data_IF_179234894821
#
_entry.id   IF_179234894821
#
_cell.length_a   1.000
_cell.length_b   1.000
_cell.length_c   1.000
_cell.angle_alpha   90.00
_cell.angle_beta   90.00
_cell.angle_gamma   90.00
#
_symmetry.space_group_name_H-M   'P 1'
#
loop_
_entity.id
_entity.type
_entity.pdbx_description
1 polymer ?
#
# COMPACT_ATOMS: atom_id res chain seq x y z
N UNK A 1 23.19 41.34 5.49
CA UNK A 1 22.58 40.77 5.36
C UNK A 1 23.79 40.49 7.15
N UNK A 2 22.91 40.30 8.33
CA UNK A 2 23.69 40.49 9.41
C UNK A 2 23.16 38.91 9.88
N UNK A 3 24.24 38.08 10.52
CA UNK A 3 23.82 37.21 11.26
C UNK A 3 23.00 37.56 12.74
N UNK A 4 21.95 36.46 12.74
CA UNK A 4 21.11 36.40 14.41
C UNK A 4 22.01 36.29 15.45
N UNK A 5 21.83 37.33 16.44
CA UNK A 5 22.82 36.71 17.37
C UNK A 5 22.24 36.27 18.80
N UNK A 6 20.89 36.13 18.58
CA UNK A 6 19.89 35.88 19.52
C UNK A 6 18.35 35.08 18.73
N UNK A 7 17.41 34.41 19.40
CA UNK A 7 16.24 33.64 19.33
C UNK A 7 15.59 35.02 18.57
N UNK A 8 14.66 35.59 17.36
CA UNK A 8 13.77 36.64 17.66
C UNK A 8 12.23 36.11 17.56
N UNK A 9 11.09 37.45 17.85
CA UNK A 9 9.84 37.14 17.12
C UNK A 9 9.42 38.52 16.49
N UNK A 10 8.53 38.16 15.74
CA UNK A 10 8.39 39.66 14.52
C UNK A 10 6.91 38.95 14.15
N UNK A 11 6.14 40.29 13.86
CA UNK A 11 4.48 40.50 13.82
C UNK A 11 4.58 41.03 12.02
N UNK A 12 4.14 40.14 11.22
CA UNK A 12 4.19 40.77 9.72
C UNK A 12 2.37 41.01 9.90
N UNK A 13 2.30 41.86 9.43
CA UNK A 13 0.62 42.57 9.62
C UNK A 13 0.17 43.22 8.25
N UNK A 14 1.58 43.42 7.37
CA UNK A 14 1.13 43.93 5.78
C UNK A 14 1.50 46.19 5.89
N UNK A 15 1.40 45.90 6.96
CA UNK A 15 1.78 47.50 6.76
C UNK A 15 2.88 48.40 8.03
N UNK A 16 3.15 47.61 8.94
CA UNK A 16 4.05 47.99 10.34
C UNK A 16 5.60 47.98 9.88
N UNK A 17 6.27 48.51 9.67
CA UNK A 17 7.55 48.29 9.87
C UNK A 17 8.40 47.90 10.62
N UNK A 18 9.60 46.85 10.53
CA UNK A 18 9.89 45.77 11.50
C UNK A 18 11.51 45.69 11.17
N UNK A 19 11.83 44.44 12.26
CA UNK A 19 13.63 44.95 12.24
C UNK A 19 13.83 43.13 12.28
N UNK A 20 14.80 42.72 12.10
CA UNK A 20 15.64 41.34 11.49
C UNK A 20 17.16 41.63 11.85
N UNK A 21 17.48 41.22 13.11
CA UNK A 21 18.74 41.58 13.98
C UNK A 21 18.93 43.32 13.58
N UNK A 22 19.74 43.62 12.51
CA UNK A 22 20.08 45.17 12.19
C UNK A 22 19.38 45.28 10.94
N UNK A 23 18.69 44.86 10.34
CA UNK A 23 18.52 45.01 8.93
C UNK A 23 16.36 45.71 9.07
N UNK A 24 16.34 46.77 8.59
CA UNK A 24 15.25 47.21 8.60
C UNK A 24 14.18 46.84 7.27
N UNK A 25 12.97 46.44 7.23
CA UNK A 25 11.96 45.97 6.50
C UNK A 25 10.65 47.27 6.78
N UNK A 26 10.51 47.26 5.48
CA UNK A 26 9.02 48.24 5.15
C UNK A 26 8.14 47.82 3.89
N UNK A 27 6.87 47.88 4.32
CA UNK A 27 5.81 47.49 3.70
C UNK A 27 5.36 48.89 2.68
N UNK A 28 5.35 48.52 1.58
CA UNK A 28 5.01 49.63 0.20
C UNK A 28 3.10 48.88 -0.48
N UNK A 29 2.60 49.27 0.15
CA UNK A 29 0.91 49.11 0.18
C UNK A 29 0.28 47.50 -0.37
N UNK A 30 0.92 47.26 1.57
CA UNK A 30 0.63 45.74 1.71
C UNK A 30 2.04 44.76 0.92
N UNK A 31 2.52 45.43 0.43
CA UNK A 31 3.40 44.10 -0.25
C UNK A 31 5.20 44.55 0.26
N UNK A 32 5.68 43.10 0.69
CA UNK A 32 7.07 43.38 1.21
C UNK A 32 7.99 42.41 0.12
N UNK A 33 8.73 42.95 -0.21
CA UNK A 33 9.64 42.42 -1.62
C UNK A 33 10.85 41.48 -0.90
N UNK A 34 10.83 41.16 0.09
CA UNK A 34 11.64 40.19 0.68
C UNK A 34 11.90 40.55 2.62
N UNK A 35 11.92 39.14 2.67
CA UNK A 35 12.51 38.84 4.10
C UNK A 35 13.54 37.86 4.78
N UNK A 36 14.87 38.19 5.01
CA UNK A 36 15.97 37.37 4.89
C UNK A 36 16.14 37.26 6.05
N UNK A 37 16.11 36.03 7.03
CA UNK A 37 16.93 35.45 7.96
C UNK A 37 17.99 34.67 8.00
N UNK A 38 18.93 34.89 8.70
CA UNK A 38 20.41 34.13 8.65
C UNK A 38 20.89 34.22 10.11
N UNK A 39 22.06 32.60 10.19
CA UNK A 39 22.77 32.60 11.03
C UNK A 39 23.97 32.20 10.65
N UNK A 40 24.81 32.18 10.63
CA UNK A 40 26.32 31.87 9.79
C UNK A 40 26.36 30.46 10.41
N UNK A 41 27.03 29.54 9.91
CA UNK A 41 26.63 27.96 10.58
C UNK A 41 27.71 27.73 11.63
N UNK A 42 28.86 28.30 11.57
CA UNK A 42 29.07 28.65 12.37
C UNK A 42 28.87 28.34 13.72
N UNK A 43 27.74 29.10 14.34
CA UNK A 43 27.33 29.81 15.32
C UNK A 43 25.95 29.15 15.47
N UNK A 44 25.60 28.98 17.27
CA UNK A 44 24.75 28.20 17.48
C UNK A 44 23.35 28.56 16.78
N UNK A 45 22.41 27.44 16.36
CA UNK A 45 20.53 27.60 16.10
C UNK A 45 20.20 28.65 16.42
N UNK A 46 19.69 29.41 15.93
CA UNK A 46 18.45 30.11 16.43
C UNK A 46 17.01 30.37 16.03
N UNK A 47 16.39 30.19 17.00
CA UNK A 47 14.42 30.19 16.45
C UNK A 47 14.13 31.65 15.99
N UNK A 48 13.50 32.24 14.74
CA UNK A 48 13.12 33.23 14.39
C UNK A 48 11.61 32.64 14.39
N UNK A 49 11.01 33.28 15.33
CA UNK A 49 9.19 33.18 15.22
C UNK A 49 8.94 34.33 14.15
N UNK A 50 7.87 33.81 13.56
CA UNK A 50 7.05 34.74 12.77
C UNK A 50 5.54 34.80 12.58
N UNK A 51 4.82 35.51 13.44
CA UNK A 51 3.57 36.08 13.22
C UNK A 51 3.29 36.59 12.00
N UNK A 52 1.70 35.58 11.05
CA UNK A 52 1.48 36.53 10.04
C UNK A 52 -0.34 37.16 10.16
N UNK A 53 -0.37 38.11 9.95
CA UNK A 53 -1.14 38.92 10.58
C UNK A 53 -1.93 39.83 9.62
N UNK A 54 -3.29 40.14 10.34
CA UNK A 54 -4.13 41.17 8.76
C UNK A 54 -4.51 39.91 7.68
N UNK A 55 -4.52 41.00 6.47
CA UNK A 55 -5.18 40.15 5.44
C UNK A 55 -4.95 41.02 3.89
N UNK A 56 -4.80 40.58 2.63
CA UNK A 56 -4.38 41.35 1.80
C UNK A 56 -3.28 41.88 1.46
N UNK A 57 -2.10 41.39 1.89
CA UNK A 57 -0.31 41.35 1.98
C UNK A 57 0.24 40.54 1.20
N UNK A 58 1.33 40.74 0.47
CA UNK A 58 1.88 39.28 -0.02
C UNK A 58 3.40 39.73 0.11
N UNK A 59 4.03 39.48 0.20
CA UNK A 59 5.58 39.04 0.35
C UNK A 59 6.07 37.70 -0.89
N UNK A 60 6.73 38.66 -1.40
CA UNK A 60 7.59 38.26 -3.03
C UNK A 60 8.53 36.55 -1.99
N UNK A 61 9.62 37.29 -1.05
CA UNK A 61 10.79 36.11 -0.75
C UNK A 61 10.41 36.30 0.70
N UNK A 62 10.35 35.16 1.24
CA UNK A 62 10.69 35.09 2.99
C UNK A 62 11.73 33.54 3.13
N UNK A 63 12.82 34.26 3.36
CA UNK A 63 13.77 33.23 3.78
C UNK A 63 14.34 33.02 5.01
N UNK A 64 14.36 31.67 4.98
CA UNK A 64 15.55 31.19 6.58
C UNK A 64 16.29 30.79 6.03
N UNK A 65 17.66 31.01 6.39
CA UNK A 65 19.17 29.87 6.01
C UNK A 65 20.38 30.05 6.88
N UNK A 66 21.15 28.87 6.68
CA UNK A 66 22.15 28.80 7.93
C UNK A 66 21.78 28.22 8.80
N UNK A 67 22.00 28.32 10.10
CA UNK A 67 21.70 27.72 11.43
C UNK A 67 20.16 28.40 12.28
N UNK A 68 19.37 28.44 11.21
CA UNK A 68 18.00 28.94 11.55
C UNK A 68 16.45 27.66 11.83
N UNK A 69 16.32 27.76 12.64
CA UNK A 69 14.83 26.88 13.07
C UNK A 69 13.47 28.13 12.24
N UNK A 70 12.77 27.80 11.88
CA UNK A 70 11.64 28.84 11.27
C UNK A 70 10.46 28.55 12.13
N UNK A 71 9.73 29.30 12.53
CA UNK A 71 8.62 29.18 13.34
C UNK A 71 7.56 30.20 12.93
N UNK A 72 6.52 29.77 12.11
CA UNK A 72 5.81 30.31 11.06
C UNK A 72 4.30 30.46 11.54
N UNK A 73 3.66 31.39 12.25
CA UNK A 73 2.73 31.21 12.79
C UNK A 73 1.70 32.09 11.78
N UNK A 74 0.61 31.91 11.23
CA UNK A 74 -0.47 32.32 10.75
C UNK A 74 -1.76 32.05 11.53
N UNK A 75 -2.05 33.93 11.48
CA UNK A 75 -3.15 34.21 12.62
C UNK A 75 -4.07 35.14 11.02
N UNK A 76 -3.66 35.71 9.52
CA UNK A 76 -4.42 36.05 8.96
C UNK A 76 -5.73 35.59 8.90
N UNK A 77 -6.67 36.92 8.58
CA UNK A 77 -8.02 37.25 8.75
C UNK A 77 -8.63 37.53 7.51
N UNK A 78 -9.81 37.98 7.15
CA UNK A 78 -10.38 38.16 5.46
C UNK A 78 -9.73 37.16 4.31
N UNK A 79 -9.45 38.15 3.69
CA UNK A 79 -8.40 37.71 2.12
C UNK A 79 -7.15 36.84 2.37
N UNK A 80 -6.60 36.40 3.74
CA UNK A 80 -5.32 35.81 3.66
C UNK A 80 -4.27 36.92 3.41
N UNK A 81 -3.04 36.34 3.33
CA UNK A 81 -1.58 36.51 3.00
C UNK A 81 -1.66 35.49 1.56
N UNK A 82 -0.41 36.46 1.16
CA UNK A 82 0.46 35.11 0.00
C UNK A 82 2.01 35.70 -0.20
N UNK A 83 2.86 34.80 -0.45
CA UNK A 83 4.00 34.61 -0.30
C UNK A 83 4.52 33.65 -1.25
N UNK A 84 5.25 34.22 -2.41
CA UNK A 84 5.49 34.39 -3.52
C UNK A 84 6.85 33.11 -3.67
N UNK A 85 7.69 33.32 -2.78
CA UNK A 85 8.66 32.01 -2.37
C UNK A 85 9.10 31.76 -0.59
N UNK A 86 8.62 30.71 -0.46
CA UNK A 86 9.03 30.55 0.89
C UNK A 86 10.30 29.80 1.34
N UNK A 87 11.21 29.93 1.74
CA UNK A 87 12.45 28.59 2.02
C UNK A 87 12.44 28.24 3.60
N UNK A 88 12.45 27.15 3.62
CA UNK A 88 12.40 27.10 5.49
C UNK A 88 13.88 26.29 5.67
N UNK A 89 14.69 26.62 4.70
CA UNK A 89 16.04 25.79 4.51
C UNK A 89 16.99 26.25 5.63
N UNK A 90 17.35 25.13 6.19
CA UNK A 90 18.58 25.21 7.35
C UNK A 90 19.70 23.74 6.83
N UNK A 91 20.81 24.01 7.33
CA UNK A 91 22.06 23.56 7.40
C UNK A 91 22.09 22.94 8.37
N UNK A 92 23.13 22.11 8.84
CA UNK A 92 23.73 21.08 9.71
C UNK A 92 23.07 20.78 10.72
N UNK A 93 22.08 20.20 10.77
CA UNK A 93 21.22 19.68 12.23
C UNK A 93 20.88 20.84 13.00
N UNK A 94 20.25 21.96 12.22
CA UNK A 94 19.67 23.28 12.93
C UNK A 94 18.49 22.59 13.23
N UNK A 95 17.69 21.29 13.35
CA UNK A 95 16.63 21.12 14.12
C UNK A 95 15.52 21.27 13.11
N UNK A 96 14.37 21.11 13.57
CA UNK A 96 13.12 21.38 13.00
C UNK A 96 12.48 22.28 12.37
N UNK A 97 12.16 23.03 11.07
CA UNK A 97 11.04 23.99 10.90
C UNK A 97 9.98 24.04 10.74
N UNK A 98 9.34 24.84 11.41
CA UNK A 98 7.69 24.71 11.57
C UNK A 98 7.21 25.91 10.76
N UNK A 99 5.99 25.54 9.61
CA UNK A 99 4.89 26.68 9.22
C UNK A 99 3.74 26.21 9.07
N UNK A 100 2.99 27.04 9.83
CA UNK A 100 1.78 26.91 10.11
C UNK A 100 0.81 27.80 9.37
N UNK A 101 0.59 27.72 8.03
CA UNK A 101 -0.40 28.62 7.18
C UNK A 101 -1.73 28.14 6.77
N UNK A 102 -2.71 28.85 7.56
CA UNK A 102 -4.07 28.47 7.52
C UNK A 102 -4.94 29.36 6.57
N UNK A 103 -4.54 30.47 5.86
CA UNK A 103 -5.20 31.56 5.26
C UNK A 103 -4.33 31.96 4.17
N UNK A 104 -2.53 31.63 4.28
CA UNK A 104 -1.89 32.40 3.71
C UNK A 104 -1.48 31.26 2.09
N UNK A 105 -1.11 31.84 1.48
CA UNK A 105 -1.15 30.78 0.10
C UNK A 105 0.16 31.12 -0.29
N UNK A 106 0.62 29.60 -0.59
CA UNK A 106 2.73 30.02 -0.94
C UNK A 106 2.59 29.11 -2.44
N UNK A 107 2.86 30.74 -3.44
CA UNK A 107 3.37 29.60 -4.42
C UNK A 107 4.43 28.48 -4.89
N UNK A 108 5.45 28.66 -4.01
CA UNK A 108 6.47 28.37 -3.94
C UNK A 108 7.18 28.19 -2.83
N UNK A 109 7.03 26.70 -1.42
CA UNK A 109 7.37 25.85 -0.21
C UNK A 109 8.47 25.29 -1.00
N UNK A 110 9.82 25.76 0.00
CA UNK A 110 11.02 25.03 -0.01
C UNK A 110 11.42 24.71 1.07
N UNK A 111 11.71 23.36 1.55
CA UNK A 111 12.27 22.73 2.40
C UNK A 111 13.97 22.60 2.48
N UNK A 112 14.85 22.08 3.43
CA UNK A 112 16.13 21.66 3.22
C UNK A 112 16.43 20.60 3.73
N UNK A 113 17.90 20.09 3.96
CA UNK A 113 17.71 18.61 4.69
C UNK A 113 17.31 18.42 6.12
N UNK A 114 16.75 19.18 6.72
CA UNK A 114 16.18 18.99 7.88
C UNK A 114 14.84 18.96 7.99
N UNK A 115 14.10 18.39 9.33
CA UNK A 115 12.78 17.97 9.31
C UNK A 115 12.08 19.47 8.84
N UNK A 116 10.99 19.12 8.55
CA UNK A 116 9.88 19.82 8.18
C UNK A 116 8.52 20.00 8.89
N UNK A 117 7.67 20.49 9.62
CA UNK A 117 6.30 20.32 10.00
C UNK A 117 5.97 21.49 9.36
N UNK A 118 4.79 20.94 7.74
CA UNK A 118 3.96 22.10 7.08
C UNK A 118 2.32 21.54 7.88
N UNK A 119 1.99 22.74 7.95
CA UNK A 119 0.80 22.80 8.01
C UNK A 119 0.03 24.01 7.16
N UNK A 120 -1.27 23.26 5.98
CA UNK A 120 -1.80 24.41 5.03
C UNK A 120 -3.03 24.07 4.88
N UNK A 121 -4.18 25.43 5.31
CA UNK A 121 -5.01 25.32 5.55
C UNK A 121 -5.77 25.53 4.49
N UNK A 122 -6.50 26.88 4.70
CA UNK A 122 -7.87 26.65 2.93
C UNK A 122 -7.39 27.98 2.31
N UNK A 123 -5.79 28.31 2.13
CA UNK A 123 -5.58 28.88 0.75
C UNK A 123 -4.65 27.42 0.35
N UNK A 124 -3.93 26.83 0.38
CA UNK A 124 -3.59 25.85 -0.21
C UNK A 124 -1.95 26.23 -0.66
N UNK A 125 -1.52 25.95 -1.76
CA UNK A 125 0.17 26.03 -2.12
C UNK A 125 0.26 25.87 -3.64
N UNK A 126 1.20 26.16 -4.25
CA UNK A 126 1.49 26.05 -5.71
C UNK A 126 2.05 24.91 -5.03
N UNK A 127 3.46 24.85 -5.29
CA UNK A 127 4.55 23.95 -4.84
C UNK A 127 5.25 23.69 -3.97
N UNK A 128 5.18 22.59 -3.18
CA UNK A 128 5.75 22.20 -2.10
C UNK A 128 7.14 21.09 -2.24
N UNK A 129 8.21 21.30 -2.07
CA UNK A 129 9.43 20.55 -2.24
C UNK A 129 10.14 20.33 -1.24
N UNK A 130 10.23 19.87 -0.10
CA UNK A 130 10.67 19.82 1.65
C UNK A 130 12.16 18.88 1.63
N UNK A 131 12.63 18.19 0.80
CA UNK A 131 13.96 17.92 0.28
C UNK A 131 14.61 16.42 0.92
N UNK A 132 15.18 16.79 2.34
CA UNK A 132 15.50 15.47 2.75
C UNK A 132 15.10 15.89 4.44
N UNK A 133 14.97 14.75 5.05
CA UNK A 133 14.52 14.76 6.61
C UNK A 133 13.65 13.82 7.08
N UNK A 134 12.42 13.68 8.23
CA UNK A 134 11.69 12.92 8.51
C UNK A 134 10.43 13.93 8.47
N UNK A 135 9.98 14.50 7.69
CA UNK A 135 8.94 15.72 7.80
C UNK A 135 7.43 15.63 7.89
N UNK A 136 6.91 16.23 7.94
CA UNK A 136 5.23 16.31 8.42
C UNK A 136 4.51 16.95 7.64
N UNK A 137 3.54 16.89 6.93
CA UNK A 137 3.02 17.85 5.93
C UNK A 137 1.22 17.11 6.39
N UNK A 138 0.51 18.29 6.53
CA UNK A 138 -0.95 18.23 6.81
C UNK A 138 -1.75 18.94 6.03
N UNK A 139 -2.46 18.96 5.43
CA UNK A 139 -3.29 20.00 3.89
C UNK A 139 -4.11 20.03 4.57
N UNK A 140 -5.33 21.62 4.33
CA UNK A 140 -6.43 21.59 4.94
C UNK A 140 -7.88 21.37 3.84
N UNK A 141 -8.07 22.52 3.57
CA UNK A 141 -8.96 22.67 2.32
C UNK A 141 -8.98 23.35 1.08
N UNK A 142 -7.30 23.87 1.40
CA UNK A 142 -6.76 24.61 -0.09
C UNK A 142 -5.83 23.17 -0.76
N UNK A 143 -6.21 23.53 -2.31
CA UNK A 143 -5.42 22.93 -3.14
C UNK A 143 -4.10 22.78 -3.06
N UNK A 144 -3.12 21.58 -2.87
CA UNK A 144 -2.08 21.65 -3.52
C UNK A 144 -1.15 21.22 -4.65
N UNK A 145 -0.31 22.03 -5.98
CA UNK A 145 -0.82 21.45 -7.13
C UNK A 145 0.26 20.22 -7.21
N UNK A 146 1.43 20.45 -6.37
CA UNK A 146 2.52 19.41 -6.15
C UNK A 146 3.24 19.22 -4.89
N UNK A 147 3.51 18.49 -4.66
CA UNK A 147 4.12 18.20 -3.23
C UNK A 147 4.93 16.95 -3.11
N UNK A 148 6.31 17.39 -3.13
CA UNK A 148 7.25 16.36 -2.70
C UNK A 148 8.10 16.64 -1.50
N UNK A 149 8.23 15.33 -0.60
CA UNK A 149 8.62 15.27 0.66
C UNK A 149 10.39 14.78 0.74
N UNK A 150 10.63 13.72 -0.27
CA UNK A 150 11.62 13.44 -1.06
C UNK A 150 12.52 11.91 0.35
N UNK A 151 13.97 12.80 0.73
CA UNK A 151 14.07 11.53 1.18
C UNK A 151 13.65 11.70 3.05
N UNK A 152 13.95 10.49 3.35
CA UNK A 152 13.56 10.33 5.13
C UNK A 152 12.03 9.64 5.21
N UNK A 153 11.99 9.29 6.47
CA UNK A 153 10.52 8.84 6.64
C UNK A 153 9.33 9.76 7.00
N UNK A 154 8.75 10.41 5.72
CA UNK A 154 8.19 11.16 5.79
C UNK A 154 6.17 10.43 6.40
N UNK A 155 5.69 11.77 6.63
CA UNK A 155 4.14 11.61 7.07
C UNK A 155 3.53 12.89 5.95
N UNK A 156 2.94 12.35 5.15
CA UNK A 156 2.15 13.19 4.24
C UNK A 156 0.28 13.18 4.94
N UNK A 157 -0.40 14.03 4.96
CA UNK A 157 -1.57 13.69 4.93
C UNK A 157 -2.24 15.16 4.21
N UNK A 158 -2.97 14.73 3.15
CA UNK A 158 -3.85 15.58 2.06
C UNK A 158 -5.18 15.74 3.11
N UNK A 159 -5.97 17.24 3.04
CA UNK A 159 -7.04 17.29 3.45
C UNK A 159 -8.06 17.19 2.36
N UNK A 160 -9.52 18.02 2.74
CA UNK A 160 -10.43 18.10 1.79
C UNK A 160 -10.03 18.51 0.71
N UNK A 161 -9.25 19.78 0.78
CA UNK A 161 -8.43 20.49 -0.07
C UNK A 161 -7.84 19.88 -1.39
N UNK A 162 -7.90 18.60 -1.69
CA UNK A 162 -6.90 17.20 -2.62
C UNK A 162 -5.68 17.98 -2.89
N UNK A 163 -4.62 17.49 -3.79
CA UNK A 163 -3.87 17.83 -4.42
C UNK A 163 -3.71 17.50 -5.83
N UNK A 164 -2.98 17.93 -6.69
CA UNK A 164 -2.38 17.48 -8.12
C UNK A 164 -1.06 16.09 -7.84
N UNK A 165 -0.46 15.89 -7.59
CA UNK A 165 0.91 15.00 -7.81
C UNK A 165 1.40 14.89 -6.23
N UNK A 166 1.83 14.07 -5.79
CA UNK A 166 2.12 13.66 -4.69
C UNK A 166 3.57 12.88 -4.88
N UNK A 167 4.85 12.94 -4.97
CA UNK A 167 5.98 12.52 -4.40
C UNK A 167 6.43 11.70 -3.30
N UNK A 168 6.70 10.89 -2.61
CA UNK A 168 7.01 10.13 -1.07
C UNK A 168 8.70 10.55 -1.41
N UNK A 169 9.47 9.67 -1.94
CA UNK A 169 10.63 10.25 -2.71
C UNK A 169 11.38 8.43 -2.26
N UNK A 170 12.13 8.86 -1.21
CA UNK A 170 12.74 7.05 -0.68
C UNK A 170 12.52 7.14 0.93
N UNK A 171 13.12 6.50 1.15
CA UNK A 171 12.79 5.97 2.72
C UNK A 171 11.46 5.42 3.46
N UNK A 172 10.60 4.84 4.23
CA UNK A 172 9.63 4.55 4.34
C UNK A 172 8.53 5.77 4.83
N UNK A 173 7.61 6.15 3.48
CA UNK A 173 6.72 7.31 3.81
C UNK A 173 5.91 6.67 3.95
N UNK A 174 4.78 7.50 4.68
CA UNK A 174 2.98 7.53 5.18
C UNK A 174 2.23 8.36 4.52
N UNK A 175 1.10 8.07 3.29
CA UNK A 175 0.31 8.56 2.60
C UNK A 175 -1.06 8.39 3.11
N UNK A 176 -1.68 9.46 3.38
CA UNK A 176 -2.90 9.80 4.05
C UNK A 176 -4.05 10.94 3.27
N UNK A 177 -4.73 10.41 2.69
CA UNK A 177 -5.36 10.97 1.93
C UNK A 177 -6.76 11.30 2.54
N UNK A 178 -7.60 11.81 3.16
CA UNK A 178 -8.68 12.16 3.57
C UNK A 178 -9.59 12.12 2.98
N UNK A 179 -11.22 12.47 3.87
CA UNK A 179 -12.49 12.07 2.89
C UNK A 179 -12.11 13.57 1.92
N UNK A 180 -13.43 12.67 0.65
CA UNK A 180 -12.93 14.12 -0.12
C UNK A 180 -12.47 14.71 -0.71
N UNK A 181 -10.96 14.14 -0.22
CA UNK A 181 -9.87 14.58 -0.98
C UNK A 181 -8.99 14.15 -2.19
N UNK A 182 -9.67 14.76 -3.84
CA UNK A 182 -9.23 14.16 -4.94
C UNK A 182 -7.73 14.41 -5.24
N UNK A 183 -7.18 13.58 -5.26
CA UNK A 183 -5.35 13.40 -5.84
C UNK A 183 -5.25 12.72 -7.39
N UNK A 184 -4.76 13.98 -8.13
CA UNK A 184 -4.23 13.20 -9.50
C UNK A 184 -3.44 11.91 -9.69
N UNK A 185 -2.25 11.94 -8.48
CA UNK A 185 -1.61 10.92 -9.07
C UNK A 185 -0.25 10.89 -7.49
N UNK A 186 -0.15 9.99 -7.24
CA UNK A 186 0.48 9.57 -5.81
C UNK A 186 1.50 8.33 -6.23
N UNK A 187 2.55 8.96 -5.74
CA UNK A 187 4.44 7.90 -6.68
C UNK A 187 4.91 7.54 -5.42
N UNK A 188 5.08 6.55 -4.46
CA UNK A 188 5.59 6.63 -3.47
C UNK A 188 7.03 6.66 -3.51
N UNK A 189 7.31 5.98 -4.18
CA UNK A 189 9.23 6.37 -4.70
C UNK A 189 10.09 4.98 -4.90
N UNK A 190 11.14 5.27 -3.21
CA UNK A 190 11.14 3.65 -3.10
C UNK A 190 10.96 3.39 -1.75
N UNK A 191 11.16 2.51 -1.36
CA UNK A 191 11.13 1.84 0.06
C UNK A 191 9.63 1.08 0.53
N UNK A 192 9.52 1.12 2.02
CA UNK A 192 8.17 0.10 1.72
C UNK A 192 7.50 1.40 2.46
N UNK A 193 6.53 1.87 1.93
CA UNK A 193 5.84 2.62 1.41
C UNK A 193 4.02 2.22 2.14
N UNK A 194 3.40 3.38 2.90
CA UNK A 194 1.96 2.82 3.41
C UNK A 194 1.23 4.31 2.65
N UNK A 195 0.60 3.98 1.50
CA UNK A 195 -0.85 4.81 1.03
C UNK A 195 -1.65 5.01 1.47
N UNK A 196 -2.82 5.13 2.00
CA UNK A 196 -4.38 5.09 2.64
C UNK A 196 -4.88 6.11 1.85
N UNK A 197 -6.14 5.85 1.03
CA UNK A 197 -7.23 6.41 0.24
C UNK A 197 -8.84 6.76 1.43
N UNK A 198 -9.33 7.54 1.52
CA UNK A 198 -10.64 7.27 1.83
C UNK A 198 -11.82 7.44 0.81
N UNK A 199 -13.01 8.72 0.72
CA UNK A 199 -13.75 8.49 -0.42
C UNK A 199 -13.88 9.29 -1.39
N UNK A 200 -12.54 10.17 -1.55
CA UNK A 200 -12.42 11.08 -2.69
C UNK A 200 -11.69 9.92 -3.83
N UNK A 201 -11.57 10.67 -4.72
CA UNK A 201 -11.24 9.61 -5.89
C UNK A 201 -9.79 10.05 -6.11
N UNK A 202 -8.90 8.71 -6.96
CA UNK A 202 -7.25 8.84 -7.12
C UNK A 202 -7.42 8.81 -8.47
N UNK A 203 -6.40 9.66 -9.54
CA UNK A 203 -6.10 9.52 -10.99
C UNK A 203 -5.19 8.16 -10.78
N UNK A 204 -4.38 8.23 -10.42
CA UNK A 204 -3.20 6.77 -10.21
C UNK A 204 -2.29 6.48 -8.81
N UNK A 205 -2.23 5.95 -8.56
CA UNK A 205 -1.41 5.16 -7.28
C UNK A 205 0.04 4.42 -7.81
N UNK A 206 1.05 4.69 -7.31
CA UNK A 206 2.22 3.87 -7.58
C UNK A 206 3.27 3.89 -6.19
N UNK A 207 3.30 2.61 -6.13
CA UNK A 207 3.99 1.90 -5.36
C UNK A 207 5.49 2.25 -5.43
N UNK A 208 6.02 2.11 -7.08
CA UNK A 208 7.02 2.00 -7.59
C UNK A 208 8.41 0.96 -7.35
N UNK A 209 9.02 1.06 -6.06
CA UNK A 209 10.17 -0.02 -5.30
C UNK A 209 10.06 0.14 -3.97
N UNK A 210 10.72 -1.45 -3.59
CA UNK A 210 10.26 -1.99 -2.06
C UNK A 210 8.50 -2.19 -2.27
N UNK A 211 8.96 -3.30 -0.36
CA UNK A 211 6.97 -3.53 -0.30
C UNK A 211 6.29 -2.87 -0.21
N UNK A 212 5.43 -2.35 -0.73
CA UNK A 212 4.43 -1.24 -0.56
C UNK A 212 3.15 -1.44 0.31
N UNK A 213 2.15 -0.67 0.57
CA UNK A 213 1.01 -1.10 1.61
C UNK A 213 0.14 -0.12 0.77
N UNK A 214 -0.42 -0.54 -0.28
CA UNK A 214 -1.77 0.39 -0.80
C UNK A 214 -3.10 0.28 -0.32
N UNK A 215 -3.75 0.72 0.03
CA UNK A 215 -4.99 0.79 0.93
C UNK A 215 -5.94 1.71 0.01
N UNK A 216 -6.75 1.12 -0.87
CA UNK A 216 -7.60 1.91 -1.68
C UNK A 216 -8.76 1.71 -1.05
N UNK A 217 -9.35 3.16 -0.59
CA UNK A 217 -10.86 3.59 -0.18
C UNK A 217 -12.12 3.82 -0.90
N UNK A 218 -13.23 3.68 -0.56
CA UNK A 218 -14.34 3.99 -0.90
C UNK A 218 -14.80 5.54 -2.34
N UNK A 219 -13.49 5.76 -2.66
CA UNK A 219 -13.68 6.78 -3.69
C UNK A 219 -12.82 5.99 -4.72
N UNK A 220 -12.13 4.77 -4.69
CA UNK A 220 -11.59 4.55 -5.48
C UNK A 220 -10.01 4.77 -6.01
N UNK A 221 -9.63 4.63 -7.40
CA UNK A 221 -8.82 5.34 -7.91
C UNK A 221 -9.24 4.76 -9.72
N UNK A 222 -8.36 5.11 -10.94
CA UNK A 222 -8.29 4.96 -12.19
C UNK A 222 -7.68 3.57 -12.34
N UNK A 223 -5.81 3.94 -11.64
CA UNK A 223 -5.43 2.46 -11.56
C UNK A 223 -4.08 2.58 -10.08
N UNK A 224 -4.43 1.57 -10.08
CA UNK A 224 -3.09 1.10 -8.59
C UNK A 224 -1.72 0.26 -9.39
N UNK A 225 -0.66 0.59 -9.12
CA UNK A 225 0.77 -0.11 -9.98
C UNK A 225 1.24 -0.40 -8.65
N UNK A 226 1.75 -1.88 -8.23
CA UNK A 226 2.69 -1.81 -6.95
C UNK A 226 4.11 -1.80 -7.66
N UNK A 227 4.14 -2.47 -8.87
CA UNK A 227 5.60 -2.61 -9.65
C UNK A 227 6.70 -3.26 -9.37
N UNK A 228 7.22 -3.28 -8.68
CA UNK A 228 8.50 -3.61 -8.57
C UNK A 228 8.66 -4.35 -6.74
N UNK A 229 9.11 -5.40 -6.22
CA UNK A 229 9.51 -6.50 -5.39
C UNK A 229 8.10 -6.77 -4.81
N UNK A 230 7.92 -6.99 -3.22
CA UNK A 230 6.80 -7.73 -2.76
C UNK A 230 5.26 -6.52 -2.16
N UNK A 231 4.40 -6.02 -3.17
CA UNK A 231 3.33 -5.32 -2.67
C UNK A 231 2.14 -6.00 -2.12
N UNK A 232 1.71 -4.86 -1.49
CA UNK A 232 -0.43 -5.75 -0.92
C UNK A 232 -0.73 -4.16 -1.25
N UNK A 233 -2.03 -5.13 -1.85
CA UNK A 233 -2.67 -4.00 -2.33
C UNK A 233 -3.88 -4.15 -2.02
N UNK A 234 -5.02 -3.61 -0.81
CA UNK A 234 -5.52 -3.72 0.05
C UNK A 234 -6.99 -3.31 -0.82
N UNK A 235 -8.26 -3.68 -1.45
CA UNK A 235 -9.22 -2.95 -2.27
C UNK A 235 -10.69 -2.54 -0.91
N UNK A 236 -11.00 -1.52 -1.09
CA UNK A 236 -12.39 -1.62 0.03
C UNK A 236 -13.45 -1.37 -1.37
N UNK A 237 -14.92 -1.95 -0.53
CA UNK A 237 -15.93 -1.29 -1.19
C UNK A 237 -15.50 0.33 -1.91
N UNK A 238 -16.14 -0.08 -3.16
CA UNK A 238 -16.40 1.55 -3.77
C UNK A 238 -17.68 1.63 -3.39
N UNK A 239 -18.11 2.96 -3.74
CA UNK A 239 -18.82 3.36 -3.51
C UNK A 239 -20.04 3.40 -4.58
N UNK A 240 -19.52 3.65 -5.92
CA UNK A 240 -19.84 3.43 -7.21
C UNK A 240 -19.86 2.25 -7.39
N UNK A 241 -20.75 1.11 -7.62
CA UNK A 241 -21.06 0.00 -7.73
C UNK A 241 -20.10 -0.52 -9.50
N UNK A 242 -20.25 0.70 -10.29
CA UNK A 242 -19.88 0.47 -11.78
C UNK A 242 -18.76 1.41 -12.08
N UNK A 243 -18.11 1.91 -11.13
CA UNK A 243 -16.79 2.15 -11.13
C UNK A 243 -15.47 1.03 -11.43
N UNK A 244 -14.99 1.64 -12.33
CA UNK A 244 -13.71 0.44 -13.09
C UNK A 244 -12.23 0.95 -12.69
N UNK A 245 -11.51 0.48 -12.07
CA UNK A 245 -10.27 -0.08 -11.31
C UNK A 245 -9.09 -0.91 -12.16
N UNK A 246 -7.98 -0.27 -12.93
CA UNK A 246 -7.50 -1.10 -13.05
C UNK A 246 -6.11 -1.61 -12.03
N UNK A 247 -6.14 -2.77 -11.82
CA UNK A 247 -5.19 -2.99 -10.08
C UNK A 247 -4.47 -4.43 -10.55
N UNK A 248 -2.62 -3.58 -10.36
CA UNK A 248 -1.54 -4.76 -11.36
C UNK A 248 -0.24 -4.38 -9.66
N UNK A 249 0.05 -5.64 -9.70
CA UNK A 249 0.98 -6.56 -8.51
C UNK A 249 2.15 -5.55 -8.87
N UNK A 250 2.55 -5.67 -10.36
CA UNK A 250 3.53 -5.21 -10.83
C UNK A 250 4.56 -6.89 -11.79
N UNK A 251 5.60 -6.26 -11.91
CA UNK A 251 6.63 -7.11 -12.12
C UNK A 251 7.85 -6.96 -11.89
N UNK A 252 9.11 -7.72 -11.32
CA UNK A 252 10.41 -7.41 -10.91
C UNK A 252 10.88 -7.18 -9.38
N UNK A 253 12.16 -7.42 -9.68
CA UNK A 253 12.88 -7.64 -7.86
C UNK A 253 14.03 -7.02 -8.02
N UNK A 254 13.63 -6.03 -6.69
CA UNK A 254 15.09 -4.74 -6.82
C UNK A 254 16.20 -5.64 -5.87
N UNK A 255 15.96 -6.34 -5.18
CA UNK A 255 16.60 -7.38 -4.80
C UNK A 255 16.45 -8.82 -4.30
N UNK A 256 17.48 -10.02 -4.69
CA UNK A 256 17.05 -11.32 -3.85
C UNK A 256 16.60 -11.93 -2.61
N UNK A 257 16.48 -10.78 -2.16
CA UNK A 257 15.24 -10.68 -0.58
C UNK A 257 13.94 -10.26 -0.84
N UNK A 258 13.75 -9.58 -1.98
CA UNK A 258 12.68 -8.74 -2.36
C UNK A 258 11.65 -9.61 -3.29
N UNK A 259 11.70 -10.82 -2.66
CA UNK A 259 10.83 -11.75 -4.06
C UNK A 259 9.38 -11.04 -4.50
N UNK A 260 9.36 -11.03 -5.80
CA UNK A 260 7.88 -10.99 -6.22
C UNK A 260 6.80 -11.58 -6.10
N UNK A 261 5.95 -11.04 -5.01
CA UNK A 261 5.26 -11.78 -4.08
C UNK A 261 3.98 -11.09 -3.26
N UNK A 262 3.02 -10.16 -4.27
CA UNK A 262 2.54 -9.47 -4.53
C UNK A 262 1.16 -10.11 -4.10
N UNK A 263 0.29 -9.19 -3.28
CA UNK A 263 -0.99 -9.64 -2.32
C UNK A 263 -2.16 -9.14 -2.73
N UNK A 264 -3.26 -9.66 -3.36
CA UNK A 264 -4.46 -8.96 -3.69
C UNK A 264 -5.45 -9.46 -2.24
N UNK A 265 -5.80 -8.13 -1.58
CA UNK A 265 -6.54 -8.26 -0.81
C UNK A 265 -8.05 -7.81 -0.90
N UNK A 266 -9.04 -8.50 -0.82
CA UNK A 266 -10.62 -8.42 -1.14
C UNK A 266 -11.39 -8.72 0.25
N UNK A 267 -10.80 -8.99 1.56
CA UNK A 267 -11.36 -9.18 2.78
C UNK A 267 -12.64 -8.43 2.98
N UNK A 268 -12.44 -7.18 2.47
CA UNK A 268 -13.91 -6.06 2.68
C UNK A 268 -15.03 -6.76 2.07
N UNK A 269 -14.88 -7.14 0.74
CA UNK A 269 -16.53 -7.81 -0.10
C UNK A 269 -17.27 -8.98 0.70
N UNK A 270 -18.79 -8.84 0.21
CA UNK A 270 -19.35 -9.66 1.13
C UNK A 270 -20.42 -9.72 -0.05
N UNK A 271 -19.57 -10.26 -1.55
CA UNK A 271 -20.13 -11.31 -1.88
C UNK A 271 -19.44 -12.52 -2.51
N UNK A 272 -19.72 -13.51 -2.85
CA UNK A 272 -18.89 -14.10 -3.39
C UNK A 272 -18.31 -13.95 -4.74
N UNK A 273 -17.00 -13.65 -4.61
CA UNK A 273 -16.13 -13.18 -5.70
C UNK A 273 -15.52 -14.56 -6.45
N UNK A 274 -15.34 -14.25 -7.81
CA UNK A 274 -14.56 -15.41 -8.43
C UNK A 274 -12.94 -14.86 -8.90
N UNK A 275 -11.71 -15.17 -8.81
CA UNK A 275 -10.45 -14.26 -8.43
C UNK A 275 -9.40 -15.51 -9.15
N UNK A 276 -9.11 -15.32 -10.44
CA UNK A 276 -8.71 -15.65 -11.44
C UNK A 276 -6.92 -15.13 -11.39
N UNK A 277 -5.57 -15.77 -10.57
CA UNK A 277 -4.57 -14.92 -10.71
C UNK A 277 -3.80 -15.56 -11.96
N UNK A 278 -4.17 -16.29 -12.81
CA UNK A 278 -3.68 -16.53 -13.85
C UNK A 278 -3.57 -16.09 -15.08
N UNK A 279 -4.54 -15.17 -15.22
CA UNK A 279 -4.52 -14.23 -16.22
C UNK A 279 -5.35 -12.65 -16.15
N UNK A 280 -5.54 -11.85 -16.76
CA UNK A 280 -6.17 -10.90 -16.09
C UNK A 280 -7.35 -10.45 -16.28
N UNK A 281 -7.48 -10.53 -15.04
CA UNK A 281 -9.51 -11.16 -14.63
C UNK A 281 -9.85 -9.68 -14.19
N UNK A 282 -10.95 -9.95 -14.58
CA UNK A 282 -12.49 -8.56 -14.24
C UNK A 282 -13.05 -9.26 -13.25
N UNK A 283 -12.42 -8.74 -12.03
CA UNK A 283 -13.76 -9.29 -10.66
C UNK A 283 -14.70 -7.59 -10.42
N UNK A 284 -15.83 -8.20 -10.88
CA UNK A 284 -16.86 -7.73 -10.57
C UNK A 284 -17.24 -7.65 -8.94
N UNK A 285 -17.60 -7.17 -8.27
CA UNK A 285 -17.78 -7.27 -6.61
C UNK A 285 -18.82 -6.37 -6.30
N UNK A 286 -19.53 -5.59 -7.10
CA UNK A 286 -21.18 -5.17 -6.49
C UNK A 286 -20.75 -4.05 -6.39
N UNK A 287 -19.43 -3.92 -6.11
CA UNK A 287 -19.06 -2.41 -5.06
C UNK A 287 -17.64 -2.08 -5.23
N UNK A 288 -17.93 -1.51 -7.60
CA UNK A 288 -16.55 -1.80 -7.90
C UNK A 288 -15.99 -2.84 -8.73
N UNK A 289 -15.81 -2.83 -10.13
CA UNK A 289 -15.16 -3.71 -11.07
C UNK A 289 -13.94 -3.30 -11.11
N UNK A 290 -12.95 -4.62 -10.68
CA UNK A 290 -11.63 -4.67 -10.93
C UNK A 290 -11.11 -5.35 -11.80
N UNK A 291 -9.83 -4.94 -12.76
CA UNK A 291 -9.35 -5.47 -13.38
C UNK A 291 -7.80 -6.19 -12.78
N UNK A 292 -7.74 -7.30 -12.30
CA UNK A 292 -6.75 -7.55 -11.76
C UNK A 292 -5.59 -8.76 -12.55
N UNK A 293 -4.26 -8.24 -12.64
CA UNK A 293 -3.32 -8.85 -12.74
C UNK A 293 -1.85 -8.83 -11.99
N UNK A 294 -1.09 -9.33 -12.48
CA UNK A 294 0.39 -9.99 -12.08
C UNK A 294 0.33 -10.09 -10.26
N UNK A 295 -0.34 -10.56 -9.75
CA UNK A 295 -0.70 -11.10 -8.55
C UNK A 295 -0.31 -12.60 -8.37
N UNK A 296 0.71 -12.94 -7.20
CA UNK A 296 0.95 -14.43 -6.18
C UNK A 296 -0.15 -14.69 -5.28
N UNK A 297 -0.46 -13.64 -5.04
CA UNK A 297 -1.54 -13.97 -3.55
C UNK A 297 -2.44 -13.29 -3.64
N UNK A 298 -3.69 -13.62 -2.95
CA UNK A 298 -5.03 -13.12 -2.91
C UNK A 298 -5.72 -13.44 -1.69
N UNK A 299 -6.54 -13.02 -1.39
CA UNK A 299 -7.10 -13.03 -0.43
C UNK A 299 -8.62 -12.37 -0.77
N UNK A 300 -9.68 -13.61 -0.49
CA UNK A 300 -11.03 -13.69 -1.03
C UNK A 300 -11.99 -12.50 0.27
N UNK A 301 -13.08 -12.54 0.33
CA UNK A 301 -14.08 -12.03 0.79
C UNK A 301 -14.43 -12.76 2.00
N UNK A 302 -16.01 -12.46 2.30
CA UNK A 302 -16.65 -13.21 3.88
C UNK A 302 -17.70 -13.80 2.99
N UNK A 303 -17.66 -14.26 2.06
CA UNK A 303 -18.83 -14.94 0.97
C UNK A 303 -17.94 -16.51 0.88
N UNK A 304 -18.63 -16.91 -0.06
CA UNK A 304 -18.65 -18.44 -1.19
C UNK A 304 -17.35 -17.87 -1.88
N UNK A 305 -16.56 -17.47 -2.40
CA UNK A 305 -15.47 -17.35 -2.84
C UNK A 305 -15.10 -18.76 -4.23
N UNK A 306 -14.72 -18.20 -5.26
CA UNK A 306 -13.77 -19.11 -6.14
C UNK A 306 -12.42 -18.41 -6.30
N UNK A 307 -11.07 -19.31 -5.58
CA UNK A 307 -9.64 -18.21 -5.96
C UNK A 307 -8.82 -19.51 -6.81
N UNK A 308 -8.67 -19.22 -8.00
CA UNK A 308 -7.58 -19.96 -8.56
C UNK A 308 -5.95 -19.49 -8.66
N UNK A 309 -5.14 -19.81 -8.38
CA UNK A 309 -3.80 -19.30 -8.06
C UNK A 309 -3.22 -19.42 -9.82
N UNK A 310 -1.91 -19.26 -10.27
CA UNK A 310 -1.33 -19.15 -11.18
C UNK A 310 -0.24 -20.35 -11.22
N UNK A 311 0.52 -20.93 -11.98
CA UNK A 311 1.69 -21.74 -12.45
C UNK A 311 3.26 -21.49 -10.90
N UNK A 312 3.34 -20.45 -10.30
CA UNK A 312 4.05 -20.20 -9.24
C UNK A 312 3.45 -20.38 -7.96
N UNK A 313 4.41 -20.30 -6.67
CA UNK A 313 3.92 -20.89 -5.62
C UNK A 313 3.05 -19.30 -5.48
N UNK A 314 1.52 -19.65 -5.10
CA UNK A 314 1.01 -19.18 -4.66
C UNK A 314 -0.11 -18.97 -3.11
N UNK A 315 0.10 -17.81 -1.87
CA UNK A 315 -0.94 -17.92 -0.71
C UNK A 315 -2.46 -18.09 -1.39
N UNK A 316 -3.12 -18.15 -0.90
CA UNK A 316 -4.76 -18.38 -1.24
C UNK A 316 -5.31 -18.71 0.00
N UNK A 317 -6.18 -17.54 0.31
CA UNK A 317 -7.15 -17.12 1.68
C UNK A 317 -8.40 -17.38 1.28
N UNK A 318 -9.34 -17.79 1.30
CA UNK A 318 -10.63 -17.71 1.01
C UNK A 318 -11.40 -17.11 2.71
N UNK A 319 -10.79 -16.91 3.42
CA UNK A 319 -11.52 -16.03 4.81
C UNK A 319 -12.73 -16.38 5.28
N UNK A 320 -13.77 -16.11 5.21
CA UNK A 320 -15.21 -16.68 5.09
C UNK A 320 -15.91 -17.14 3.95
N UNK A 321 -17.11 -17.87 4.13
CA UNK A 321 -17.74 -18.36 3.41
C UNK A 321 -17.79 -19.91 2.62
N UNK A 322 -18.22 -20.95 1.79
CA UNK A 322 -17.76 -21.80 1.26
C UNK A 322 -17.19 -21.86 0.00
N UNK A 323 -15.52 -21.88 0.22
CA UNK A 323 -14.45 -21.52 -0.79
C UNK A 323 -14.34 -22.56 -1.53
N UNK A 324 -14.14 -22.03 -2.80
CA UNK A 324 -13.64 -23.26 -3.80
C UNK A 324 -12.09 -22.38 -3.83
N UNK A 325 -11.03 -23.30 -3.55
CA UNK A 325 -9.60 -22.99 -4.26
C UNK A 325 -9.07 -23.80 -4.81
N UNK A 326 -8.07 -23.49 -5.60
CA UNK A 326 -7.04 -24.01 -6.64
C UNK A 326 -5.71 -23.23 -6.86
N UNK A 327 -4.83 -24.11 -6.38
CA UNK A 327 -3.54 -23.72 -6.42
C UNK A 327 -3.14 -23.49 -7.82
N UNK A 328 -3.77 -24.62 -8.22
CA UNK A 328 -2.71 -24.60 -10.02
C UNK A 328 -1.35 -25.44 -9.75
N UNK A 329 -0.29 -25.45 -10.28
CA UNK A 329 1.60 -25.42 -9.82
C UNK A 329 2.00 -24.38 -9.43
N UNK A 330 2.84 -25.02 -8.24
CA UNK A 330 3.25 -24.52 -7.39
C UNK A 330 4.02 -25.79 -6.51
N UNK A 331 4.51 -24.81 -5.10
CA UNK A 331 4.13 -25.23 -3.80
C UNK A 331 3.05 -23.96 -3.03
N UNK A 332 2.00 -24.17 -2.88
CA UNK A 332 0.65 -23.37 -3.04
C UNK A 332 0.49 -23.73 -1.26
N UNK A 333 0.43 -22.58 -0.35
CA UNK A 333 -0.15 -22.16 0.82
C UNK A 333 -1.49 -21.97 0.73
N UNK A 334 -2.58 -22.60 1.34
CA UNK A 334 -4.01 -22.96 1.14
C UNK A 334 -4.51 -22.80 1.91
N UNK A 335 -5.61 -21.81 2.46
CA UNK A 335 -6.48 -21.26 3.73
C UNK A 335 -7.61 -21.90 3.43
N UNK A 336 -8.82 -22.54 3.81
CA UNK A 336 -9.92 -21.93 3.49
C UNK A 336 -10.27 -21.23 4.15
N UNK A 337 -10.10 -20.70 5.71
CA UNK A 337 -10.70 -20.17 6.66
C UNK A 337 -12.29 -20.92 7.30
N UNK A 338 -13.22 -20.13 7.14
CA UNK A 338 -14.14 -19.96 8.11
C UNK A 338 -15.54 -20.43 6.77
N UNK A 339 -15.42 -21.93 6.89
CA UNK A 339 -17.25 -22.67 6.25
C UNK A 339 -16.48 -24.18 5.42
N UNK A 340 -17.17 -24.15 4.80
CA UNK A 340 -17.20 -25.65 4.07
C UNK A 340 -16.31 -25.14 2.80
N UNK A 341 -15.10 -25.68 2.83
CA UNK A 341 -14.18 -25.13 2.05
C UNK A 341 -13.70 -26.40 0.89
N UNK A 342 -13.46 -25.92 -0.47
CA UNK A 342 -12.88 -26.94 -1.24
C UNK A 342 -11.74 -26.87 -2.13
N UNK A 343 -10.75 -27.45 -1.62
CA UNK A 343 -9.48 -27.54 -2.08
C UNK A 343 -9.29 -28.13 -3.08
N UNK A 344 -9.34 -28.04 -4.20
CA UNK A 344 -9.46 -28.66 -5.30
C UNK A 344 -7.69 -28.97 -6.17
N UNK A 345 -7.45 -29.84 -6.98
CA UNK A 345 -6.69 -30.49 -7.61
C UNK A 345 -7.37 -31.17 -8.96
N UNK A 346 -6.58 -30.54 -10.06
CA UNK A 346 -6.67 -31.01 -11.37
C UNK A 346 -5.90 -31.92 -11.99
N UNK A 347 -4.68 -31.78 -11.74
CA UNK A 347 -3.42 -32.44 -12.20
C UNK A 347 -2.65 -33.36 -11.42
N UNK A 348 -1.89 -34.32 -10.93
CA UNK A 348 -1.00 -34.69 -10.43
C UNK A 348 0.06 -33.74 -10.36
N UNK A 349 0.58 -32.91 -11.33
CA UNK A 349 1.61 -31.84 -11.73
C UNK A 349 0.48 -30.52 -10.41
N UNK A 350 -0.23 -30.57 -10.04
CA UNK A 350 -0.35 -29.14 -9.38
C UNK A 350 0.16 -29.21 -7.58
N UNK A 351 0.32 -30.86 -7.07
CA UNK A 351 0.77 -31.01 -5.90
C UNK A 351 1.59 -32.44 -5.74
N UNK A 352 3.07 -31.96 -6.45
CA UNK A 352 3.90 -32.71 -6.72
C UNK A 352 4.34 -33.68 -5.25
N UNK A 353 5.02 -34.74 -5.22
CA UNK A 353 5.63 -35.23 -4.07
C UNK A 353 6.69 -34.48 -3.74
N UNK A 354 7.39 -34.14 -4.53
CA UNK A 354 8.75 -33.02 -3.93
C UNK A 354 8.25 -32.09 -3.02
N UNK A 355 9.19 -31.16 -2.02
CA UNK A 355 8.74 -30.45 -1.43
C UNK A 355 8.36 -29.37 -1.52
N UNK A 356 9.36 -28.62 -2.61
CA UNK A 356 9.81 -27.74 -3.58
C UNK A 356 8.13 -27.54 -4.67
N UNK A 357 7.50 -28.42 -4.53
CA UNK A 357 6.19 -27.98 -5.51
C UNK A 357 5.22 -28.95 -5.34
N UNK A 358 4.61 -29.12 -3.81
CA UNK A 358 4.11 -29.64 -2.82
C UNK A 358 2.78 -28.75 -1.94
N UNK A 359 1.28 -28.65 -2.51
CA UNK A 359 0.62 -27.68 -1.72
C UNK A 359 0.25 -28.10 -0.10
N UNK A 360 0.70 -27.20 0.77
CA UNK A 360 0.29 -27.17 2.10
C UNK A 360 -1.62 -26.60 2.34
N UNK A 361 -1.99 -27.57 2.95
CA UNK A 361 -3.23 -27.22 2.85
C UNK A 361 -3.06 -26.69 4.61
N UNK A 362 -3.36 -25.67 5.09
CA UNK A 362 -2.88 -24.84 6.85
C UNK A 362 -3.96 -25.18 7.44
N UNK A 363 -5.28 -25.17 6.92
CA UNK A 363 -6.39 -25.00 8.10
C UNK A 363 -7.69 -26.15 8.20
N UNK A 364 -7.41 -27.21 7.31
CA UNK A 364 -8.57 -28.53 6.63
C UNK A 364 -9.13 -28.73 8.50
N UNK A 365 -10.71 -28.65 8.02
CA UNK A 365 -11.25 -28.49 8.86
C UNK A 365 -12.53 -29.81 8.88
N UNK A 366 -12.26 -30.81 9.30
CA UNK A 366 -13.38 -31.89 9.21
C UNK A 366 -14.65 -31.29 9.89
N UNK A 367 -14.83 -30.46 11.01
CA UNK A 367 -15.90 -30.06 12.06
C UNK A 367 -16.49 -29.33 10.85
N UNK A 368 -15.72 -28.34 10.35
CA UNK A 368 -16.63 -26.89 9.07
C UNK A 368 -16.93 -27.71 8.13
N UNK A 369 -16.42 -29.35 7.65
CA UNK A 369 -17.49 -30.19 6.79
C UNK A 369 -15.72 -29.62 5.05
N UNK A 370 -15.02 -29.36 5.56
CA UNK A 370 -13.88 -29.12 4.11
C UNK A 370 -13.51 -30.48 3.23
N UNK A 371 -13.55 -30.47 2.03
CA UNK A 371 -12.85 -31.89 1.17
C UNK A 371 -11.94 -31.39 0.40
N UNK A 372 -11.38 -32.20 0.17
CA UNK A 372 -10.32 -32.11 -1.07
C UNK A 372 -11.10 -32.63 -2.22
N UNK A 373 -10.97 -32.37 -3.65
CA UNK A 373 -11.54 -32.55 -4.60
C UNK A 373 -10.23 -32.97 -5.77
N UNK A 374 -10.52 -34.37 -6.45
CA UNK A 374 -9.54 -35.04 -6.98
C UNK A 374 -10.41 -35.63 -8.48
N UNK A 375 -11.47 -35.31 -8.57
CA UNK A 375 -12.36 -35.90 -9.49
C UNK A 375 -12.17 -35.38 -10.93
N UNK A 376 -11.25 -34.26 -10.91
CA UNK A 376 -10.44 -33.91 -12.26
C UNK A 376 -9.10 -34.64 -12.65
N UNK A 377 -8.55 -35.60 -11.67
CA UNK A 377 -7.50 -36.02 -11.93
C UNK A 377 -7.75 -37.48 -12.42
N UNK A 378 -7.43 -37.95 -13.49
CA UNK A 378 -7.68 -39.36 -13.98
C UNK A 378 -6.70 -40.17 -13.20
N UNK A 379 -7.31 -41.56 -12.06
CA UNK A 379 -6.78 -41.89 -11.46
C UNK A 379 -5.86 -43.19 -11.74
N UNK A 380 -6.29 -43.70 -13.00
CA UNK A 380 -6.10 -44.80 -13.76
C UNK A 380 -5.19 -44.26 -15.35
N UNK A 381 -3.88 -43.97 -15.53
CA UNK A 381 -3.12 -44.36 -16.74
C UNK A 381 -3.13 -44.99 -17.80
N UNK A 382 -3.46 -46.50 -16.80
CA UNK A 382 -3.45 -48.00 -17.84
C UNK A 382 -5.00 -47.39 -18.90
N UNK A 383 -5.79 -47.08 -18.25
CA UNK A 383 -7.23 -47.23 -19.15
C UNK A 383 -7.30 -45.79 -19.97
N UNK A 384 -8.56 -45.69 -21.12
CA UNK A 384 -9.20 -44.54 -21.02
C UNK A 384 -10.40 -43.86 -20.38
N UNK A 385 -10.44 -42.76 -20.54
CA UNK A 385 -11.36 -42.20 -19.68
C UNK A 385 -11.04 -41.50 -18.79
N UNK A 386 -11.50 -41.23 -17.71
CA UNK A 386 -11.51 -40.42 -16.40
C UNK A 386 -11.15 -41.39 -14.90
N UNK A 387 -10.62 -41.75 -14.74
CA UNK A 387 -10.70 -42.66 -13.75
C UNK A 387 -10.58 -42.59 -12.21
N UNK A 388 -11.70 -42.24 -10.70
CA UNK A 388 -11.94 -42.24 -9.65
C UNK A 388 -10.25 -42.66 -9.03
N UNK A 389 -10.39 -42.63 -8.10
CA UNK A 389 -9.27 -43.03 -7.31
C UNK A 389 -10.50 -43.87 -5.77
N UNK A 390 -9.83 -44.77 -6.14
CA UNK A 390 -9.93 -45.94 -4.56
C UNK A 390 -9.18 -45.36 -3.52
N UNK A 391 -10.02 -44.86 -2.41
CA UNK A 391 -9.54 -44.38 -0.60
C UNK A 391 -9.11 -45.80 -0.13
N UNK A 392 -7.46 -46.15 -0.45
CA UNK A 392 -6.93 -47.17 0.63
C UNK A 392 -6.66 -47.31 2.38
N UNK A 393 -7.16 -45.62 2.62
CA UNK A 393 -6.78 -45.39 4.06
C UNK A 393 -5.27 -45.44 4.20
N UNK A 394 -4.70 -45.80 5.53
CA UNK A 394 -3.26 -45.78 5.67
C UNK A 394 -2.66 -46.74 5.60
N UNK A 395 -2.92 -47.79 4.49
CA UNK A 395 -2.42 -49.09 3.90
C UNK A 395 -1.35 -48.41 2.82
N UNK A 396 -0.05 -49.38 2.69
CA UNK A 396 0.47 -49.43 1.29
C UNK A 396 -0.43 -49.50 0.39
N UNK A 397 0.52 -48.89 -0.71
CA UNK A 397 0.09 -49.33 -1.97
C UNK A 397 0.60 -50.63 -2.49
N UNK A 398 -0.52 -51.23 -2.96
CA UNK A 398 -0.84 -52.67 -3.35
C UNK A 398 -0.24 -52.67 -4.91
N UNK A 399 0.07 -51.65 -6.03
CA UNK A 399 0.25 -51.86 -7.27
C UNK A 399 -1.12 -51.84 -8.36
N UNK A 400 -2.08 -51.64 -7.70
CA UNK A 400 -2.93 -51.46 -8.31
C UNK A 400 -3.29 -49.65 -8.60
N UNK A 401 -2.99 -49.47 -9.93
CA UNK A 401 -3.49 -47.91 -10.50
C UNK A 401 -4.86 -47.17 -9.73
N UNK A 402 -4.52 -46.11 -9.67
CA UNK A 402 -5.74 -45.46 -8.52
C UNK A 402 -5.97 -45.69 -7.33
N UNK A 403 -4.85 -45.85 -6.33
CA UNK A 403 -5.15 -45.39 -5.48
C UNK A 403 -4.60 -44.83 -4.60
N UNK A 404 -5.89 -43.98 -3.51
CA UNK A 404 -5.25 -42.91 -2.54
C UNK A 404 -5.54 -43.33 -1.27
N UNK A 405 -4.10 -42.75 -0.85
CA UNK A 405 -4.00 -43.38 0.75
C UNK A 405 -3.49 -42.08 1.51
N UNK A 406 -3.33 -41.99 2.75
CA UNK A 406 -2.70 -41.31 3.96
C UNK A 406 -1.87 -41.47 4.58
N UNK A 407 -0.77 -40.82 4.96
CA UNK A 407 -0.38 -41.05 6.37
C UNK A 407 -0.44 -40.27 7.37
N UNK A 408 -0.23 -40.43 8.74
CA UNK A 408 -0.54 -39.20 9.48
C UNK A 408 0.96 -39.10 10.99
N UNK A 409 1.48 -38.01 10.67
CA UNK A 409 2.85 -37.85 11.82
C UNK A 409 2.01 -37.36 13.05
N UNK A 410 2.99 -36.68 14.43
CA UNK A 410 2.50 -35.86 15.07
C UNK A 410 1.73 -34.66 14.63
N UNK A 411 2.67 -33.84 14.08
CA UNK A 411 2.04 -32.50 13.69
C UNK A 411 1.43 -32.55 12.27
N UNK A 412 1.79 -33.60 11.42
CA UNK A 412 1.44 -33.26 9.82
C UNK A 412 0.35 -34.42 9.46
N UNK A 413 -0.61 -34.04 8.09
CA UNK A 413 -0.73 -35.31 7.41
C UNK A 413 -0.78 -35.10 6.28
N UNK A 414 -0.47 -36.19 5.20
CA UNK A 414 0.03 -36.38 3.64
C UNK A 414 -0.58 -37.66 3.53
N UNK A 415 -1.23 -36.64 1.95
CA UNK A 415 -2.27 -37.46 1.13
C UNK A 415 -1.27 -38.14 0.17
N UNK A 416 -1.07 -39.20 -0.43
CA UNK A 416 -0.44 -39.57 -1.65
C UNK A 416 -1.74 -40.35 -2.67
N UNK A 417 -1.33 -40.21 -3.91
CA UNK A 417 -2.23 -41.57 -5.28
C UNK A 417 -1.53 -41.44 -5.94
N UNK A 418 -1.56 -43.38 -6.30
CA UNK A 418 -0.81 -43.69 -7.20
C UNK A 418 -1.53 -43.51 -8.59
N UNK A 419 -1.60 -43.25 -9.67
CA UNK A 419 -2.14 -43.45 -11.28
C UNK A 419 -1.88 -44.05 -12.08
N UNK A 420 -0.63 -45.04 -11.69
CA UNK A 420 0.14 -45.69 -12.74
C UNK A 420 0.64 -47.43 -11.96
N UNK A 421 0.37 -47.30 -10.67
CA UNK A 421 0.48 -48.51 -10.10
C UNK A 421 2.38 -49.01 -9.97
N UNK A 422 2.61 -48.12 -9.89
CA UNK A 422 4.42 -48.81 -9.50
C UNK A 422 4.54 -49.03 -7.97
N UNK A 423 3.82 -48.54 -6.89
CA UNK A 423 3.93 -48.45 -5.19
C UNK A 423 4.11 -46.92 -5.09
N UNK A 424 4.59 -46.22 -5.98
CA UNK A 424 5.06 -44.50 -5.86
C UNK A 424 4.47 -43.91 -5.76
N UNK A 425 4.11 -42.57 -4.93
CA UNK A 425 3.16 -41.53 -4.81
C UNK A 425 3.50 -40.83 -6.37
N UNK A 426 2.60 -40.02 -7.02
CA UNK A 426 2.37 -39.22 -8.60
C UNK A 426 1.83 -37.92 -7.85
N UNK A 427 1.18 -37.95 -6.87
CA UNK A 427 0.61 -37.10 -6.41
C UNK A 427 1.04 -36.95 -4.51
N UNK A 428 1.08 -35.38 -3.93
CA UNK A 428 1.24 -35.83 -2.38
C UNK A 428 0.52 -34.07 -2.22
N UNK A 429 -0.08 -33.84 -1.06
CA UNK A 429 -0.72 -33.23 -0.59
C UNK A 429 -0.71 -33.16 0.74
N UNK A 430 -0.04 -32.00 1.76
CA UNK A 430 0.34 -31.52 2.69
C UNK A 430 -0.92 -30.83 3.65
N UNK A 431 -0.80 -31.49 4.91
CA UNK A 431 -2.02 -30.93 5.68
C UNK A 431 -1.21 -30.56 6.93
N UNK A 432 -1.27 -29.13 7.46
CA UNK A 432 0.04 -28.75 8.66
C UNK A 432 -1.10 -29.30 9.94
N UNK A 433 -1.44 -30.29 10.21
CA UNK A 433 -2.60 -30.87 10.80
C UNK A 433 -2.64 -32.29 11.16
N UNK A 434 -2.53 -32.58 12.54
CA UNK A 434 -2.43 -34.38 12.67
C UNK A 434 -4.01 -34.50 12.55
N UNK A 435 -4.93 -35.19 11.04
CA UNK A 435 -5.67 -35.67 10.83
C UNK A 435 -6.21 -36.77 10.59
N UNK A 436 -7.15 -37.58 11.06
CA UNK A 436 -7.55 -38.59 10.35
C UNK A 436 -8.33 -38.96 9.67
N UNK A 437 -7.97 -39.52 8.53
CA UNK A 437 -8.60 -38.57 7.43
C UNK A 437 -9.58 -40.46 6.67
N UNK A 438 -10.96 -39.94 6.23
CA UNK A 438 -11.49 -41.00 5.87
C UNK A 438 -11.88 -40.51 4.40
N UNK A 439 -12.65 -41.53 3.64
CA UNK A 439 -13.41 -41.75 2.39
C UNK A 439 -14.48 -40.19 2.01
N UNK A 440 -14.82 -39.78 3.15
CA UNK A 440 -16.07 -38.44 3.02
C UNK A 440 -15.07 -37.58 3.10
N UNK A 441 -14.09 -37.29 3.33
CA UNK A 441 -13.04 -36.49 3.06
C UNK A 441 -12.48 -35.94 1.80
N UNK A 442 -12.65 -36.70 0.73
CA UNK A 442 -12.36 -36.68 -0.67
C UNK A 442 -13.60 -36.43 -1.34
N UNK A 443 -13.46 -36.34 -2.52
CA UNK A 443 -14.13 -36.12 -3.95
C UNK A 443 -14.01 -37.08 -4.64
N UNK A 444 -14.25 -37.88 -5.74
CA UNK A 444 -13.83 -38.78 -6.43
C UNK A 444 -14.64 -38.77 -7.54
#
# INVERSE_FOLDING_TARGET
MTTLTSNISVTLNGTTPFSVGVDDYSWSGKWLLYVDTWVEDSLPVRTATYTLEGGGWNIDMFRFTGQVQASIKDSTTGSGGSIGYLLLGSLNDAGKSVAKLNKTYVDILKGSGNPEILTLGTAGAGLVELGGGNDIVKTGAGYVDYLSVGHGDNQVTIGSGGAGNIRAGGDRDIIKIAALAEVESIDAGRGNDKISTSSGWIGTIVGSRGSDTITVGSGGADAVFGNSDADTVVLKKLADADQFVIVDGGSGVSSGADRNSDTLNMSAFTRGLNIDLSVSDVVDTGNGIFLIRNFENASGGTKADTLLGNSENNTLRGNGGSDKITGMRGADDLYGGSGKDLFVFTSTKDSTVKANGRDTIFDFSKKQGDKIDLREIDANTKKSGDQAFEFVGSKSFTGDPGELRYSKSKSDTYVYGDVNGDKKADIAIHLDDALSLAKGDFLF
#
